data_IF_049312402732
#
_entry.id   IF_049312402732
#
_cell.length_a   1.000
_cell.length_b   1.000
_cell.length_c   1.000
_cell.angle_alpha   90.00
_cell.angle_beta   90.00
_cell.angle_gamma   90.00
#
_symmetry.space_group_name_H-M   'P 1'
#
loop_
_entity.id
_entity.type
_entity.pdbx_description
1 polymer ?
#
# COMPACT_ATOMS: atom_id res chain seq x y z
N UNK A 1 20.80 -67.60 33.33
CA UNK A 1 21.21 -66.52 33.80
C UNK A 1 20.70 -65.24 33.67
N UNK A 2 19.60 -64.72 34.04
CA UNK A 2 19.31 -63.34 33.66
C UNK A 2 19.48 -62.16 34.11
N UNK A 3 20.42 -61.00 32.94
CA UNK A 3 20.38 -59.94 33.17
C UNK A 3 19.82 -58.70 33.61
N UNK A 4 20.15 -57.93 34.47
CA UNK A 4 19.32 -56.95 35.23
C UNK A 4 20.09 -55.72 34.95
N UNK A 5 19.29 -54.38 33.63
CA UNK A 5 19.36 -53.45 33.42
C UNK A 5 19.32 -52.59 34.31
N UNK A 6 20.13 -52.04 35.38
CA UNK A 6 19.79 -51.04 36.06
C UNK A 6 19.77 -49.56 34.84
N UNK A 7 18.04 -48.78 35.60
CA UNK A 7 17.43 -47.38 35.02
C UNK A 7 18.32 -46.75 35.57
N UNK A 8 19.05 -45.66 35.03
CA UNK A 8 19.51 -44.35 35.81
C UNK A 8 18.22 -43.37 36.03
N UNK A 9 18.20 -42.72 37.49
CA UNK A 9 17.27 -42.38 37.86
C UNK A 9 17.38 -40.74 37.58
N UNK A 10 16.20 -40.45 36.99
CA UNK A 10 16.28 -38.68 36.30
C UNK A 10 16.53 -37.99 37.21
N UNK A 11 17.56 -37.05 37.56
CA UNK A 11 17.86 -35.99 38.22
C UNK A 11 16.58 -34.76 38.01
N UNK A 12 15.64 -34.30 39.28
CA UNK A 12 14.59 -33.93 38.95
C UNK A 12 15.49 -32.52 38.93
N UNK A 13 15.24 -31.34 38.00
CA UNK A 13 16.22 -29.98 37.84
C UNK A 13 15.33 -29.37 39.01
N UNK A 14 16.45 -28.40 40.33
CA UNK A 14 16.09 -27.51 41.31
C UNK A 14 15.46 -26.42 40.81
N UNK A 15 14.90 -26.02 41.56
CA UNK A 15 14.18 -24.52 41.76
C UNK A 15 15.30 -23.53 41.07
N UNK A 16 16.33 -23.14 41.81
CA UNK A 16 17.85 -22.34 41.02
C UNK A 16 17.55 -22.41 39.39
N UNK A 17 17.65 -23.50 39.05
CA UNK A 17 17.81 -24.05 37.71
C UNK A 17 17.17 -23.28 36.71
N UNK A 18 15.37 -23.34 37.73
CA UNK A 18 14.15 -23.00 37.09
C UNK A 18 14.20 -21.54 36.77
N UNK A 19 14.59 -20.84 38.04
CA UNK A 19 14.80 -19.49 38.31
C UNK A 19 16.00 -18.96 37.34
N UNK A 20 17.24 -19.75 37.19
CA UNK A 20 18.14 -18.80 36.25
C UNK A 20 17.73 -19.02 34.89
N UNK A 21 16.52 -20.09 34.16
CA UNK A 21 16.74 -19.84 33.07
C UNK A 21 15.36 -19.08 32.56
N UNK A 22 15.15 -18.63 33.66
CA UNK A 22 13.61 -17.57 33.40
C UNK A 22 14.32 -16.01 33.74
N UNK A 23 15.12 -16.08 34.33
CA UNK A 23 16.27 -14.88 34.20
C UNK A 23 17.34 -14.68 33.12
N UNK A 24 17.53 -15.95 32.75
CA UNK A 24 18.34 -15.90 31.01
C UNK A 24 17.48 -15.95 29.75
N UNK A 25 15.69 -16.25 30.23
CA UNK A 25 14.87 -16.51 28.95
C UNK A 25 14.73 -15.09 29.18
N UNK A 26 14.27 -14.23 30.24
CA UNK A 26 14.27 -12.90 30.17
C UNK A 26 14.75 -11.67 30.15
N UNK A 27 16.36 -12.28 30.10
CA UNK A 27 17.22 -11.28 29.45
C UNK A 27 17.72 -11.17 28.03
N UNK A 28 17.27 -12.67 27.22
CA UNK A 28 17.49 -12.69 25.79
C UNK A 28 16.08 -11.68 25.29
N UNK A 29 14.79 -11.25 25.88
CA UNK A 29 14.08 -10.20 25.41
C UNK A 29 14.01 -8.92 25.33
N UNK A 30 15.72 -8.97 25.83
CA UNK A 30 16.35 -7.20 26.53
C UNK A 30 17.36 -6.39 25.22
N UNK A 31 18.18 -7.13 24.17
CA UNK A 31 19.07 -6.78 23.39
C UNK A 31 18.67 -6.89 22.07
N UNK A 32 17.62 -6.43 21.37
CA UNK A 32 17.79 -6.00 19.82
C UNK A 32 18.70 -5.94 19.42
N UNK A 33 19.17 -6.81 18.61
CA UNK A 33 21.20 -6.37 17.99
C UNK A 33 21.03 -5.33 17.15
N UNK A 34 21.99 -4.20 18.01
CA UNK A 34 21.80 -2.89 17.32
C UNK A 34 21.92 -3.11 15.67
N UNK A 35 22.55 -3.70 15.13
CA UNK A 35 22.15 -3.97 13.24
C UNK A 35 20.97 -4.32 12.79
N UNK A 36 20.27 -4.89 13.68
CA UNK A 36 18.51 -5.18 13.43
C UNK A 36 18.09 -4.08 13.28
N UNK A 37 18.32 -2.88 14.87
CA UNK A 37 17.53 -1.93 14.64
C UNK A 37 18.27 -0.91 13.62
N UNK A 38 19.25 -0.97 13.66
CA UNK A 38 20.14 0.19 12.75
C UNK A 38 19.11 -0.32 10.65
N UNK A 39 19.07 -1.58 10.31
CA UNK A 39 18.73 -1.92 9.32
C UNK A 39 17.15 -1.38 9.05
N UNK A 40 16.21 -1.98 10.61
CA UNK A 40 14.73 -1.33 10.56
C UNK A 40 14.84 0.23 10.56
N UNK A 41 15.79 1.00 11.03
CA UNK A 41 15.70 2.57 10.85
C UNK A 41 16.15 2.82 9.34
N UNK A 42 16.84 2.26 9.12
CA UNK A 42 17.33 2.48 7.67
C UNK A 42 16.26 2.18 6.54
N UNK A 43 15.53 1.05 7.00
CA UNK A 43 14.65 0.75 5.52
C UNK A 43 13.61 1.37 6.19
N UNK A 44 13.39 2.00 7.31
CA UNK A 44 12.04 3.15 7.53
C UNK A 44 12.31 4.55 6.76
N UNK A 45 13.61 4.74 6.37
CA UNK A 45 13.94 6.05 6.06
C UNK A 45 13.85 5.81 4.54
N UNK A 46 13.53 4.78 3.75
CA UNK A 46 13.57 4.64 2.17
C UNK A 46 12.04 4.73 1.92
N UNK A 47 10.86 4.99 3.48
CA UNK A 47 9.82 4.77 2.94
C UNK A 47 9.51 5.73 1.98
N UNK A 48 10.46 7.12 2.35
CA UNK A 48 9.71 8.36 2.01
C UNK A 48 9.84 8.40 0.62
N UNK A 49 10.82 7.80 -0.03
CA UNK A 49 11.59 8.16 -1.20
C UNK A 49 11.53 7.05 -2.48
N UNK A 50 11.77 5.30 -1.91
CA UNK A 50 11.53 4.57 -2.31
C UNK A 50 9.79 3.92 -2.66
N UNK A 51 9.50 3.94 -3.91
CA UNK A 51 8.29 3.07 -3.81
C UNK A 51 7.66 1.33 -3.65
N UNK A 52 9.22 0.83 -3.71
CA UNK A 52 9.29 -0.76 -3.60
C UNK A 52 9.36 -0.79 -1.99
N UNK A 53 10.44 0.03 -1.56
CA UNK A 53 10.25 -0.31 -0.29
C UNK A 53 9.17 0.11 0.79
N UNK A 54 8.28 1.71 0.44
CA UNK A 54 6.69 1.40 0.82
C UNK A 54 5.76 0.44 0.70
N UNK A 55 5.85 0.21 -0.75
CA UNK A 55 4.99 -1.54 -1.06
C UNK A 55 5.22 -2.15 -0.17
N UNK A 56 6.50 -2.64 -0.23
CA UNK A 56 6.60 -3.82 0.72
C UNK A 56 6.78 -4.33 1.97
N UNK A 57 6.56 -2.45 2.72
CA UNK A 57 6.56 -2.19 3.98
C UNK A 57 4.66 -2.71 3.94
N UNK A 58 3.90 -1.84 3.89
CA UNK A 58 2.54 -2.19 3.07
C UNK A 58 1.84 -3.79 3.20
N UNK A 59 2.59 -4.80 2.30
CA UNK A 59 2.70 -5.66 2.29
C UNK A 59 2.95 -6.74 3.51
N UNK A 60 4.01 -6.25 4.14
CA UNK A 60 4.07 -6.79 5.08
C UNK A 60 3.38 -6.64 6.19
N UNK A 61 3.37 -5.59 6.51
CA UNK A 61 2.71 -5.06 7.49
C UNK A 61 1.10 -5.74 7.78
N UNK A 62 0.32 -5.99 6.32
CA UNK A 62 -1.10 -6.63 6.12
C UNK A 62 -0.49 -8.05 6.25
N UNK A 63 0.65 -8.92 5.77
CA UNK A 63 0.40 -10.22 6.10
C UNK A 63 0.55 -10.74 7.82
N UNK A 64 1.13 -9.77 8.54
CA UNK A 64 1.27 -9.63 10.20
C UNK A 64 -1.14 -10.00 10.93
N UNK A 65 -0.75 -11.01 11.50
CA UNK A 65 -1.62 -11.07 12.44
C UNK A 65 -2.11 -9.84 13.29
N UNK A 66 -3.40 -9.47 14.00
CA UNK A 66 -3.78 -8.01 14.70
C UNK A 66 -2.74 -7.86 15.30
N UNK A 67 -2.55 -8.73 16.30
CA UNK A 67 -1.29 -7.87 17.77
C UNK A 67 0.28 -8.04 16.88
N UNK A 68 0.39 -8.62 15.87
CA UNK A 68 1.98 -8.33 15.15
C UNK A 68 1.70 -6.99 14.66
N UNK A 69 0.48 -6.17 13.91
CA UNK A 69 0.15 -5.10 13.63
C UNK A 69 0.49 -3.89 14.35
N UNK A 70 -0.65 -4.29 15.54
CA UNK A 70 0.05 -3.61 16.85
C UNK A 70 1.03 -3.42 17.33
N UNK A 71 2.09 -4.67 17.56
CA UNK A 71 3.32 -4.33 17.80
C UNK A 71 4.41 -3.78 16.48
N UNK A 72 3.93 -3.54 15.30
CA UNK A 72 4.25 -2.87 14.23
C UNK A 72 4.25 -1.27 14.65
N UNK A 73 3.01 -1.08 14.72
CA UNK A 73 2.65 0.39 14.88
C UNK A 73 3.46 0.98 16.48
N UNK A 74 3.32 0.29 17.34
CA UNK A 74 4.06 0.27 18.74
C UNK A 74 5.42 1.03 18.29
N UNK A 75 6.55 -0.41 17.65
CA UNK A 75 7.75 -0.10 17.32
C UNK A 75 7.71 1.32 16.36
N UNK A 76 7.18 1.56 15.19
CA UNK A 76 6.60 2.71 14.47
C UNK A 76 6.78 3.98 15.49
N UNK A 77 6.02 3.97 16.82
CA UNK A 77 5.39 5.19 17.17
C UNK A 77 6.73 5.45 17.94
N UNK A 78 7.70 4.30 18.50
CA UNK A 78 8.71 4.41 19.25
C UNK A 78 10.23 4.92 18.14
N UNK A 79 10.02 4.46 17.04
CA UNK A 79 11.10 4.37 16.43
C UNK A 79 11.03 5.90 15.47
N UNK A 80 9.75 6.66 14.97
CA UNK A 80 9.71 7.40 14.14
C UNK A 80 10.30 8.78 14.71
N UNK A 81 10.55 9.16 15.90
CA UNK A 81 10.74 10.17 15.52
C UNK A 81 12.74 10.47 14.89
N UNK A 82 13.27 9.29 15.75
CA UNK A 82 14.91 9.17 15.08
C UNK A 82 15.14 8.87 13.28
N UNK A 83 13.91 8.29 12.57
CA UNK A 83 14.13 8.04 11.66
C UNK A 83 14.26 8.88 10.21
N UNK A 84 14.19 10.27 10.95
CA UNK A 84 14.28 11.55 9.95
C UNK A 84 13.43 11.85 8.99
N UNK A 85 12.32 11.34 8.48
CA UNK A 85 11.37 11.36 7.38
C UNK A 85 9.90 11.75 7.89
N UNK A 86 9.53 12.23 7.08
CA UNK A 86 7.85 12.95 7.50
C UNK A 86 7.14 11.86 8.01
N UNK A 87 6.18 11.72 9.14
CA UNK A 87 5.33 10.86 9.95
C UNK A 87 4.43 9.90 8.41
N UNK A 88 3.91 11.13 7.79
CA UNK A 88 3.17 10.63 6.74
C UNK A 88 3.84 9.42 5.61
N UNK A 89 4.95 9.49 5.53
CA UNK A 89 6.05 8.28 4.83
C UNK A 89 5.70 6.49 5.19
N UNK A 90 6.00 7.02 7.05
CA UNK A 90 6.12 5.74 7.94
C UNK A 90 4.10 5.23 7.78
N UNK A 91 3.26 5.67 7.81
CA UNK A 91 2.25 5.35 8.08
C UNK A 91 1.30 5.58 6.59
N UNK A 92 1.29 6.46 6.26
CA UNK A 92 0.62 6.20 4.38
C UNK A 92 0.07 5.06 3.86
N UNK A 93 1.51 4.01 3.98
CA UNK A 93 1.49 2.63 2.79
C UNK A 93 0.50 2.02 3.71
N UNK A 94 0.45 1.46 5.20
CA UNK A 94 0.01 1.01 5.83
C UNK A 94 -2.01 1.39 5.44
N UNK A 95 -2.25 2.57 5.81
CA UNK A 95 -3.75 2.77 5.76
C UNK A 95 -3.77 2.53 4.43
N UNK A 96 -3.79 2.42 3.48
CA UNK A 96 -4.23 1.49 2.28
C UNK A 96 -4.72 -0.22 2.31
N UNK A 97 -4.06 -0.67 2.88
CA UNK A 97 -4.33 -1.93 3.86
C UNK A 97 -4.80 -2.15 4.69
N UNK A 98 -4.92 -1.77 5.29
CA UNK A 98 -5.53 -1.69 6.95
C UNK A 98 -7.22 -1.96 7.03
N UNK A 99 -7.72 -2.57 7.54
CA UNK A 99 -9.17 -2.77 7.12
C UNK A 99 -10.27 -2.56 8.86
N UNK A 100 -9.14 -2.71 9.78
CA UNK A 100 -9.88 -2.44 11.09
C UNK A 100 -9.88 -0.77 11.22
N UNK A 101 -11.07 -0.34 11.86
CA UNK A 101 -11.45 0.73 11.93
C UNK A 101 -10.55 1.98 12.78
N UNK A 102 -9.93 0.92 14.25
CA UNK A 102 -9.50 1.62 15.30
C UNK A 102 -8.14 1.62 15.31
N UNK A 103 -7.55 0.61 14.48
CA UNK A 103 -5.89 1.00 14.07
C UNK A 103 -6.19 1.63 12.46
N UNK A 104 -7.10 1.72 11.30
CA UNK A 104 -7.39 2.77 10.75
C UNK A 104 -7.07 4.11 11.21
N UNK A 105 -7.81 4.71 12.20
CA UNK A 105 -8.10 5.93 12.95
C UNK A 105 -6.68 6.16 13.59
N UNK A 106 -5.89 5.26 14.56
CA UNK A 106 -4.69 5.44 14.87
C UNK A 106 -3.88 5.87 13.78
N UNK A 107 -3.32 5.06 12.67
CA UNK A 107 -2.83 5.43 11.10
C UNK A 107 -2.87 6.88 11.14
N UNK A 108 -4.35 7.06 10.57
CA UNK A 108 -5.14 8.53 9.94
C UNK A 108 -3.97 9.94 10.95
N UNK A 109 -4.03 9.57 12.01
CA UNK A 109 -3.95 10.66 12.73
C UNK A 109 -2.24 11.12 12.71
N UNK A 110 -1.59 10.42 11.89
CA UNK A 110 -0.43 10.42 11.35
C UNK A 110 -0.11 10.87 10.25
N UNK A 111 -0.58 10.77 9.23
CA UNK A 111 -0.48 11.23 7.91
C UNK A 111 -1.52 12.84 7.32
N UNK A 112 -1.27 13.25 8.52
CA UNK A 112 -1.84 15.00 8.58
C UNK A 112 -0.79 15.34 7.37
N UNK A 113 -1.57 16.19 6.86
CA UNK A 113 -1.06 17.29 5.42
C UNK A 113 -0.22 15.66 4.11
N UNK A 114 -0.80 14.54 4.32
CA UNK A 114 -1.10 13.70 2.99
C UNK A 114 -2.21 14.72 1.94
N UNK A 115 -2.08 14.48 0.76
CA UNK A 115 -2.98 14.69 -0.04
C UNK A 115 -4.31 13.78 0.56
N UNK A 116 -5.25 14.73 1.11
CA UNK A 116 -6.83 14.43 1.26
C UNK A 116 -7.23 13.88 0.10
N UNK A 117 -8.15 13.17 0.11
CA UNK A 117 -8.97 12.49 -0.88
C UNK A 117 -9.34 13.58 -2.00
N UNK A 118 -9.09 14.63 -1.56
CA UNK A 118 -9.83 15.94 -2.25
C UNK A 118 -8.68 16.86 -3.21
N UNK A 119 -7.31 16.23 -3.40
CA UNK A 119 -6.50 16.72 -4.54
C UNK A 119 -6.94 15.96 -5.68
N UNK A 120 -7.51 16.71 -6.69
CA UNK A 120 -7.49 15.72 -7.56
C UNK A 120 -6.95 14.97 -8.28
N UNK A 121 -7.33 13.89 -8.74
CA UNK A 121 -6.59 13.28 -10.24
C UNK A 121 -6.45 14.18 -11.48
N UNK A 122 -5.69 13.37 -12.13
CA UNK A 122 -5.08 14.15 -13.45
C UNK A 122 -4.95 13.46 -14.38
N UNK A 123 -5.50 14.13 -15.86
CA UNK A 123 -5.82 12.92 -16.96
C UNK A 123 -4.61 13.26 -18.05
N UNK A 124 -3.93 12.19 -18.47
CA UNK A 124 -3.06 12.52 -19.35
C UNK A 124 -3.48 11.62 -20.51
N UNK A 125 -3.38 11.96 -21.77
CA UNK A 125 -3.78 11.34 -23.40
C UNK A 125 -2.82 11.17 -24.30
N UNK A 126 -3.28 10.42 -25.50
CA UNK A 126 -2.67 10.19 -26.48
C UNK A 126 -3.34 8.80 -27.40
N UNK A 127 -2.58 8.47 -28.20
CA UNK A 127 -2.81 7.96 -29.36
C UNK A 127 -2.12 6.36 -29.28
N UNK A 128 -2.73 5.59 -29.70
CA UNK A 128 -1.57 4.02 -29.99
C UNK A 128 -2.18 3.24 -31.06
N UNK A 129 -1.80 2.91 -32.19
CA UNK A 129 -2.51 2.58 -33.44
C UNK A 129 -3.84 2.25 -33.85
N UNK A 130 -4.12 3.83 -33.68
CA UNK A 130 -5.90 4.08 -33.69
C UNK A 130 -6.69 4.02 -32.35
N UNK A 131 -5.74 3.73 -31.29
CA UNK A 131 -6.35 3.57 -30.28
C UNK A 131 -6.22 4.51 -29.48
N UNK A 132 -7.08 5.48 -28.08
CA UNK A 132 -6.87 5.86 -27.15
C UNK A 132 -5.81 5.24 -26.17
N UNK A 133 -5.04 6.16 -25.66
CA UNK A 133 -4.69 5.94 -24.11
C UNK A 133 -4.71 6.56 -23.25
N UNK A 134 -5.00 6.54 -22.45
CA UNK A 134 -5.28 7.67 -20.85
C UNK A 134 -4.43 6.72 -19.85
N UNK A 135 -3.60 7.68 -18.92
CA UNK A 135 -3.35 8.01 -17.99
C UNK A 135 -3.41 8.66 -16.97
N UNK A 136 -4.43 8.33 -16.06
CA UNK A 136 -4.85 8.87 -14.43
C UNK A 136 -4.18 8.41 -13.90
N UNK A 137 -3.89 10.00 -13.04
CA UNK A 137 -2.48 10.09 -11.92
C UNK A 137 -3.48 10.30 -10.68
N UNK A 138 -3.76 9.52 -9.71
CA UNK A 138 -3.91 10.29 -8.38
C UNK A 138 -2.47 10.58 -7.64
N UNK A 139 -2.92 11.47 -6.74
CA UNK A 139 -1.57 12.11 -6.21
C UNK A 139 -1.79 11.27 -4.66
N UNK A 140 -0.88 10.36 -4.28
CA UNK A 140 -1.27 10.10 -2.33
C UNK A 140 -0.54 10.36 -1.80
N UNK A 141 0.39 10.69 -1.40
CA UNK A 141 1.72 11.11 -0.66
C UNK A 141 2.76 11.35 -0.65
N UNK A 142 3.63 12.68 -0.51
CA UNK A 142 4.95 12.97 -1.37
C UNK A 142 4.93 13.04 -2.59
N UNK A 143 5.98 12.13 -2.92
CA UNK A 143 5.81 12.13 -4.61
C UNK A 143 5.50 10.89 -5.09
N UNK A 144 4.49 10.22 -4.65
CA UNK A 144 3.69 8.84 -4.50
C UNK A 144 2.89 8.93 -4.90
N UNK A 145 2.13 8.18 -5.89
CA UNK A 145 1.07 8.21 -6.83
C UNK A 145 0.91 6.44 -7.31
N UNK A 146 -0.93 7.02 -7.78
CA UNK A 146 -1.38 5.54 -8.01
C UNK A 146 -1.92 6.12 -9.56
N UNK A 147 -1.88 4.99 -10.45
CA UNK A 147 -1.92 5.09 -11.90
C UNK A 147 -2.29 4.28 -11.95
N UNK A 148 -4.04 4.65 -12.75
CA UNK A 148 -4.80 3.62 -13.96
C UNK A 148 -4.55 4.08 -15.26
N UNK A 149 -3.75 3.29 -15.78
CA UNK A 149 -3.66 3.36 -17.59
C UNK A 149 -4.41 2.65 -18.55
N UNK A 150 -5.35 2.98 -19.48
CA UNK A 150 -6.19 2.31 -19.73
C UNK A 150 -5.74 2.79 -21.52
N UNK A 151 -5.94 1.92 -22.73
CA UNK A 151 -6.03 1.40 -24.29
C UNK A 151 -7.88 1.31 -24.18
N UNK A 152 -7.87 2.27 -25.23
CA UNK A 152 -9.52 1.82 -25.58
C UNK A 152 -9.63 2.71 -26.35
N UNK A 153 -11.24 2.24 -27.16
CA UNK A 153 -12.14 2.48 -28.42
C UNK A 153 -13.19 2.74 -27.79
N UNK A 154 -13.70 3.99 -27.51
CA UNK A 154 -15.33 4.56 -27.23
C UNK A 154 -16.23 3.30 -27.72
N UNK A 155 -15.93 3.01 -28.64
CA UNK A 155 -17.40 2.05 -29.69
C UNK A 155 -16.61 0.54 -29.41
N UNK A 156 -15.47 0.22 -29.43
CA UNK A 156 -15.07 -1.11 -29.27
C UNK A 156 -15.03 -1.51 -27.88
N UNK A 157 -14.56 -1.02 -27.06
CA UNK A 157 -14.56 -1.22 -25.18
C UNK A 157 -13.18 -0.66 -24.79
N UNK A 158 -12.56 -1.29 -23.64
CA UNK A 158 -11.46 -1.40 -23.61
C UNK A 158 -10.32 -2.66 -23.96
N UNK A 159 -9.57 -2.59 -23.90
CA UNK A 159 -7.91 -2.92 -24.80
C UNK A 159 -7.42 -4.17 -24.15
N UNK A 160 -6.85 -2.73 -23.21
CA UNK A 160 -6.14 -2.94 -21.90
C UNK A 160 -6.40 -1.56 -20.84
N UNK A 161 -6.15 -2.26 -19.44
CA UNK A 161 -6.09 -1.44 -18.45
C UNK A 161 -4.85 -2.33 -17.49
N UNK A 162 -4.15 -1.33 -17.06
CA UNK A 162 -3.28 -1.45 -15.56
C UNK A 162 -3.18 -0.72 -15.13
N UNK A 163 -3.10 -1.25 -13.36
CA UNK A 163 -3.07 -0.31 -12.12
C UNK A 163 -2.09 -0.62 -11.72
N UNK A 164 -1.72 0.78 -11.10
CA UNK A 164 -0.14 1.00 -10.29
C UNK A 164 -0.53 1.42 -8.96
N UNK A 165 -0.28 0.94 -8.26
CA UNK A 165 -0.63 1.44 -6.70
C UNK A 165 1.03 1.63 -6.46
N UNK A 166 0.84 2.95 -5.43
CA UNK A 166 1.84 3.45 -4.42
C UNK A 166 3.09 3.21 -5.53
N UNK A 167 2.98 4.04 -7.05
CA UNK A 167 4.60 4.29 -7.49
C UNK A 167 4.95 5.80 -7.33
N UNK A 168 6.49 5.62 -7.18
CA UNK A 168 7.03 7.45 -7.92
C UNK A 168 6.28 8.18 -8.81
N UNK A 169 6.42 9.25 -8.76
CA UNK A 169 5.77 9.91 -10.13
C UNK A 169 6.34 10.06 -10.98
N UNK A 170 7.60 9.86 -11.55
CA UNK A 170 8.66 9.66 -12.57
C UNK A 170 7.93 8.51 -13.17
N UNK A 171 7.59 7.43 -12.11
CA UNK A 171 6.89 6.19 -13.38
C UNK A 171 5.26 6.18 -14.57
N UNK A 172 5.30 7.76 -13.97
CA UNK A 172 4.07 8.80 -15.24
C UNK A 172 5.12 8.81 -16.42
N UNK A 173 5.87 9.29 -16.70
CA UNK A 173 7.15 9.39 -17.67
C UNK A 173 7.65 8.27 -17.99
N UNK A 174 7.70 7.22 -17.52
CA UNK A 174 8.46 6.05 -17.62
C UNK A 174 7.18 4.96 -18.66
N UNK A 175 5.85 5.21 -18.16
CA UNK A 175 4.86 4.75 -18.85
C UNK A 175 4.64 5.11 -20.12
N UNK A 176 4.60 6.65 -20.32
CA UNK A 176 4.65 7.15 -21.56
C UNK A 176 5.72 6.79 -22.55
N UNK A 177 6.61 6.85 -22.33
CA UNK A 177 8.04 6.45 -22.70
C UNK A 177 7.71 4.63 -22.99
N UNK A 178 7.66 3.50 -22.47
CA UNK A 178 7.16 2.26 -22.90
C UNK A 178 6.22 2.02 -23.96
N UNK A 179 5.13 2.97 -23.70
CA UNK A 179 4.04 2.75 -24.56
C UNK A 179 4.53 3.30 -26.34
N UNK A 180 5.43 4.08 -25.65
CA UNK A 180 5.95 5.11 -27.59
C UNK A 180 4.91 5.75 -27.69
N UNK A 181 4.29 6.54 -26.73
CA UNK A 181 2.93 7.67 -27.01
C UNK A 181 3.33 8.78 -26.30
N UNK A 182 3.01 9.96 -26.87
CA UNK A 182 3.12 11.25 -26.49
C UNK A 182 1.61 11.72 -25.86
N UNK A 183 1.90 11.78 -24.43
CA UNK A 183 0.91 11.88 -23.62
C UNK A 183 0.85 13.72 -22.80
N UNK A 184 -0.68 14.25 -23.71
CA UNK A 184 -0.72 15.14 -23.21
C UNK A 184 -2.08 15.45 -21.86
N UNK A 185 -1.85 16.59 -21.28
CA UNK A 185 -2.77 16.99 -20.42
C UNK A 185 -4.47 16.95 -20.91
N UNK A 186 -5.18 16.52 -20.05
CA UNK A 186 -6.98 16.48 -20.44
C UNK A 186 -7.44 16.89 -19.38
N UNK A 187 -8.39 17.40 -19.70
CA UNK A 187 -9.91 17.66 -18.63
C UNK A 187 -10.55 16.33 -17.97
N UNK A 188 -10.20 15.60 -16.79
CA UNK A 188 -10.32 14.75 -16.31
C UNK A 188 -11.97 13.91 -17.01
N UNK A 189 -12.79 15.15 -16.49
CA UNK A 189 -14.37 14.91 -17.10
C UNK A 189 -14.58 13.91 -18.22
N UNK A 190 -13.91 14.82 -18.82
CA UNK A 190 -14.09 14.30 -20.47
C UNK A 190 -13.07 12.82 -20.42
N UNK A 191 -12.20 12.67 -19.91
CA UNK A 191 -11.74 10.95 -19.99
C UNK A 191 -12.46 10.18 -19.38
N UNK A 192 -12.99 10.77 -18.15
CA UNK A 192 -14.01 9.79 -17.35
C UNK A 192 -15.35 9.17 -18.41
N UNK A 193 -15.80 10.12 -18.99
CA UNK A 193 -16.66 9.99 -20.09
C UNK A 193 -16.21 9.42 -21.18
N UNK A 194 -15.67 9.36 -21.60
CA UNK A 194 -15.02 8.52 -22.56
C UNK A 194 -14.25 6.85 -22.17
N UNK A 195 -14.23 7.00 -20.87
CA UNK A 195 -14.13 5.40 -20.38
C UNK A 195 -15.23 4.53 -20.15
N UNK A 196 -16.33 5.44 -19.59
CA UNK A 196 -17.65 5.09 -19.10
C UNK A 196 -18.73 5.04 -20.80
N UNK A 197 -17.61 5.19 -21.89
CA UNK A 197 -18.22 4.41 -23.24
C UNK A 197 -17.66 3.38 -23.63
N UNK A 198 -16.39 3.53 -23.49
CA UNK A 198 -15.61 1.97 -23.37
C UNK A 198 -16.34 0.66 -22.22
N UNK A 199 -16.37 1.10 -21.51
CA UNK A 199 -17.25 0.19 -20.65
C UNK A 199 -18.27 -0.37 -20.69
N UNK A 200 -19.30 0.40 -21.35
CA UNK A 200 -20.80 0.43 -22.24
C UNK A 200 -20.74 -0.80 -22.82
N UNK A 201 -19.39 -0.53 -23.96
CA UNK A 201 -19.14 -1.32 -25.12
C UNK A 201 -18.67 -2.52 -24.63
N UNK A 202 -17.70 -2.55 -23.83
CA UNK A 202 -17.77 -4.36 -23.25
C UNK A 202 -18.86 -4.88 -22.71
N UNK A 203 -19.68 -4.24 -22.37
CA UNK A 203 -21.11 -4.66 -21.76
C UNK A 203 -21.90 -4.72 -22.48
N UNK A 204 -22.15 -4.05 -23.92
CA UNK A 204 -22.93 -4.90 -25.03
C UNK A 204 -22.44 -5.39 -25.45
N UNK A 205 -21.10 -5.89 -25.83
CA UNK A 205 -20.56 -7.14 -26.40
C UNK A 205 -20.05 -8.07 -25.43
N UNK A 206 -20.95 -8.22 -24.57
CA UNK A 206 -20.76 -9.35 -23.56
C UNK A 206 -19.75 -9.70 -22.60
N UNK A 207 -18.53 -8.63 -22.67
CA UNK A 207 -17.29 -8.22 -22.08
C UNK A 207 -17.43 -8.14 -20.62
N UNK A 208 -16.89 -8.84 -19.39
CA UNK A 208 -16.45 -7.60 -18.10
C UNK A 208 -16.20 -6.59 -18.44
N UNK A 209 -16.19 -5.52 -17.65
CA UNK A 209 -15.14 -4.23 -17.62
C UNK A 209 -14.05 -4.64 -16.76
N UNK A 210 -13.02 -4.09 -17.01
CA UNK A 210 -11.16 -5.00 -16.38
C UNK A 210 -11.16 -4.65 -14.60
N UNK A 211 -10.81 -5.11 -14.11
CA UNK A 211 -11.14 -4.83 -12.56
C UNK A 211 -10.09 -3.78 -11.69
N UNK A 212 -9.48 -3.58 -13.02
CA UNK A 212 -8.50 -2.88 -12.48
C UNK A 212 -9.43 -1.08 -12.44
N UNK A 213 -10.60 -0.85 -13.14
CA UNK A 213 -11.40 -0.01 -13.47
C UNK A 213 -12.08 0.14 -12.00
N UNK A 214 -12.54 -0.81 -11.25
CA UNK A 214 -13.16 -1.11 -9.89
C UNK A 214 -12.21 0.05 -9.00
N UNK A 215 -11.44 0.17 -8.94
CA UNK A 215 -10.42 1.26 -8.07
C UNK A 215 -10.83 2.42 -7.85
N UNK A 216 -11.68 2.63 -9.32
CA UNK A 216 -11.72 4.29 -9.64
C UNK A 216 -12.79 4.31 -9.97
N UNK A 217 -13.87 3.58 -9.25
CA UNK A 217 -15.17 3.16 -9.50
C UNK A 217 -16.13 5.13 -9.17
N UNK A 218 -15.14 5.50 -7.56
CA UNK A 218 -15.71 7.11 -7.64
C UNK A 218 -15.21 7.94 -8.76
N UNK A 219 -14.69 7.83 -9.63
CA UNK A 219 -14.57 8.60 -10.55
C UNK A 219 -15.31 8.63 -11.50
N UNK A 220 -16.55 7.61 -11.45
CA UNK A 220 -17.47 7.31 -12.59
C UNK A 220 -18.82 7.84 -11.28
N UNK A 221 -18.88 8.22 -10.40
CA UNK A 221 -19.75 8.51 -9.45
C UNK A 221 -20.49 9.93 -10.07
N UNK A 222 -21.36 10.51 -9.97
CA UNK A 222 -21.84 11.29 -10.40
C UNK A 222 -21.45 12.80 -8.87
N UNK A 223 -21.24 13.65 -8.71
CA UNK A 223 -21.02 14.94 -7.95
C UNK A 223 -22.86 14.87 -7.53
N UNK A 224 -22.91 13.81 -6.38
CA UNK A 224 -24.27 14.70 -5.95
C UNK A 224 -23.54 15.78 -5.15
N UNK A 225 -24.10 16.56 -4.96
CA UNK A 225 -24.31 18.09 -3.39
C UNK A 225 -24.43 17.15 -2.09
N UNK A 226 -23.32 17.69 -1.05
CA UNK A 226 -23.40 17.13 0.34
C UNK A 226 -25.44 17.03 0.53
N UNK A 227 -26.09 15.84 0.76
CA UNK A 227 -27.64 16.28 1.32
C UNK A 227 -27.59 17.10 2.41
N UNK A 228 -28.68 17.76 2.63
CA UNK A 228 -28.83 18.76 3.63
C UNK A 228 -28.62 17.91 5.37
N UNK A 229 -27.86 17.94 5.56
CA UNK A 229 -27.61 17.35 6.54
C UNK A 229 -26.07 17.39 7.48
N UNK A 230 -25.04 17.74 6.82
CA UNK A 230 -23.68 17.64 7.30
C UNK A 230 -22.85 19.04 7.27
N UNK A 231 -23.61 20.20 8.26
CA UNK A 231 -23.38 20.82 8.95
C UNK A 231 -23.20 20.86 10.25
#
# INVERSE_FOLDING_TARGET
MRGRSTMTEGKKPSDNDVSSVRLAASERVGSLDPRTHAAWRTWLAALAKDAEAATAAALAYQSLPGDGREAWLDALDADAPDVGVPRVALYAPLLGVEQDEARRARIAKNVVGAPKRSTPPRALVGWKNGERVCLVVSPLYLDFVELLLCRYDQDKGIVEARHDWLVHKDAVTDGARDLGVTLVEAPLPQVVEELAHAVVADRRAGRAAPPELMRYIDLFAPDLPPGPGDE
#
